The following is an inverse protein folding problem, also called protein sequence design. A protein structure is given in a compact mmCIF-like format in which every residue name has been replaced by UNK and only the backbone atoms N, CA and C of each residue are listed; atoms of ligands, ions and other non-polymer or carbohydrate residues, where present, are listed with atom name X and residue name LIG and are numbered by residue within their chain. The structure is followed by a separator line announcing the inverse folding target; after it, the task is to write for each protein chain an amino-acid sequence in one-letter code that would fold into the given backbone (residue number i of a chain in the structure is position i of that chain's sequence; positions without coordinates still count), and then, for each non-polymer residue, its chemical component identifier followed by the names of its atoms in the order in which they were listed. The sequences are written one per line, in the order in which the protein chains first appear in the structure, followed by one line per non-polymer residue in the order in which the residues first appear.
data_IF_093099414286
#
_entry.id   IF_093099414286
#
_cell.length_a   1.000
_cell.length_b   1.000
_cell.length_c   1.000
_cell.angle_alpha   90.00
_cell.angle_beta   90.00
_cell.angle_gamma   90.00
#
_symmetry.space_group_name_H-M   'P 1'
#
loop_
_entity.id
_entity.type
_entity.pdbx_description
1 polymer ?
#
# COMPACT_ATOMS: atom_id res chain seq x y z
N UNK A 1 -15.54 7.99 18.78
CA UNK A 1 -16.25 8.01 17.51
C UNK A 1 -15.10 7.76 16.80
N UNK A 2 -15.00 6.69 16.06
CA UNK A 2 -13.68 6.70 14.88
C UNK A 2 -14.59 7.42 14.00
N UNK A 3 -13.38 8.31 13.45
CA UNK A 3 -14.12 8.93 12.32
C UNK A 3 -13.92 7.76 10.83
N UNK A 4 -15.15 7.86 10.23
CA UNK A 4 -15.10 6.87 8.84
C UNK A 4 -14.42 7.44 8.09
N UNK A 5 -13.17 6.35 7.69
CA UNK A 5 -12.13 6.60 6.58
C UNK A 5 -12.97 6.87 4.95
N UNK A 6 -12.78 8.63 5.17
CA UNK A 6 -13.12 8.91 3.57
C UNK A 6 -13.22 8.16 2.43
N UNK A 7 -14.49 7.51 2.24
CA UNK A 7 -14.91 6.87 0.43
C UNK A 7 -14.61 7.51 -0.42
N UNK A 8 -13.35 8.85 -0.48
CA UNK A 8 -13.08 9.45 -1.38
C UNK A 8 -12.05 9.54 -1.93
N UNK A 9 -11.27 8.52 -1.42
CA UNK A 9 -9.65 7.99 -2.57
C UNK A 9 -9.85 7.43 -4.16
N UNK A 10 -10.74 7.31 -4.39
CA UNK A 10 -10.79 6.27 -5.39
C UNK A 10 -11.36 6.71 -6.23
N UNK A 11 -11.15 7.84 -7.06
CA UNK A 11 -12.30 8.22 -8.59
C UNK A 11 -11.68 7.74 -9.15
N UNK A 12 -10.50 6.88 -9.41
CA UNK A 12 -9.99 6.03 -10.69
C UNK A 12 -10.20 5.02 -10.81
N UNK A 13 -10.42 4.42 -9.84
CA UNK A 13 -10.45 3.06 -9.31
C UNK A 13 -11.84 2.86 -9.54
N UNK A 14 -12.90 3.47 -9.62
CA UNK A 14 -14.25 3.36 -9.68
C UNK A 14 -14.32 2.67 -11.10
N UNK A 15 -13.40 2.55 -11.63
CA UNK A 15 -13.71 2.34 -13.73
C UNK A 15 -13.30 1.07 -13.42
N UNK A 16 -12.41 0.38 -12.30
CA UNK A 16 -11.84 -1.02 -12.04
C UNK A 16 -12.90 -2.09 -11.42
N UNK A 17 -13.32 -3.22 -12.48
CA UNK A 17 -14.00 -4.38 -11.72
C UNK A 17 -13.27 -5.57 -12.07
N UNK A 18 -13.68 -6.38 -10.83
CA UNK A 18 -13.18 -8.22 -11.28
C UNK A 18 -14.58 -9.07 -11.86
N UNK A 19 -14.20 -9.97 -12.79
CA UNK A 19 -15.29 -11.04 -12.72
C UNK A 19 -15.09 -11.56 -13.05
N UNK A 20 -15.53 -13.12 -12.80
CA UNK A 20 -14.82 -14.48 -12.42
C UNK A 20 -15.35 -14.94 -14.04
N UNK A 21 -14.66 -16.03 -14.07
CA UNK A 21 -14.66 -16.64 -15.60
C UNK A 21 -16.54 -17.33 -15.77
N UNK A 22 -16.69 -17.60 -14.75
CA UNK A 22 -17.67 -18.69 -14.41
C UNK A 22 -19.23 -17.64 -13.92
N UNK A 23 -19.04 -16.72 -13.87
CA UNK A 23 -20.05 -15.38 -13.32
C UNK A 23 -20.22 -14.41 -14.36
N UNK A 24 -21.42 -13.93 -14.35
CA UNK A 24 -21.65 -12.46 -15.33
C UNK A 24 -21.42 -11.29 -14.58
N UNK A 25 -21.42 -11.12 -13.38
CA UNK A 25 -21.72 -10.25 -12.79
C UNK A 25 -20.29 -10.01 -12.71
N UNK A 26 -19.84 -8.43 -12.91
CA UNK A 26 -18.53 -8.05 -12.44
C UNK A 26 -18.65 -6.95 -10.96
N UNK A 27 -17.62 -7.67 -10.10
CA UNK A 27 -17.73 -6.77 -9.28
C UNK A 27 -16.48 -5.21 -8.77
N UNK A 28 -16.87 -4.69 -8.66
CA UNK A 28 -16.25 -2.97 -8.58
C UNK A 28 -15.45 -3.24 -7.78
N UNK A 29 -14.33 -3.08 -7.69
CA UNK A 29 -13.21 -2.57 -6.83
C UNK A 29 -13.78 -1.42 -6.02
N UNK A 30 -13.04 -1.80 -4.66
CA UNK A 30 -13.31 -0.88 -3.54
C UNK A 30 -11.66 -0.04 -3.16
N UNK A 31 -11.12 -0.98 -3.22
CA UNK A 31 -9.68 -0.76 -2.41
C UNK A 31 -8.74 -2.02 -3.16
N UNK A 32 -7.23 -1.07 -2.99
CA UNK A 32 -6.50 -1.92 -3.50
C UNK A 32 -5.52 -1.32 -1.96
N UNK A 33 -4.75 -2.78 -1.50
CA UNK A 33 -3.97 -2.49 -0.66
C UNK A 33 -3.32 -3.59 -0.04
N UNK A 34 -2.16 -3.75 1.14
CA UNK A 34 -1.73 -5.21 1.43
C UNK A 34 -2.39 -6.55 1.83
N UNK A 35 -3.94 -6.25 1.89
CA UNK A 35 -4.56 -7.39 1.88
C UNK A 35 -5.26 -8.28 0.66
N UNK A 36 -5.20 -7.19 -0.39
CA UNK A 36 -5.57 -7.25 -1.91
C UNK A 36 -6.23 -6.71 -2.52
N UNK A 37 -7.11 -6.93 -3.73
CA UNK A 37 -8.36 -6.28 -4.07
C UNK A 37 -9.75 -6.87 -2.80
N UNK A 38 -10.11 -5.43 -2.85
CA UNK A 38 -11.44 -5.34 -1.73
C UNK A 38 -12.41 -4.96 -2.94
N UNK A 39 -13.34 -6.03 -2.80
CA UNK A 39 -14.29 -5.58 -3.80
C UNK A 39 -15.76 -5.79 -3.33
N UNK A 40 -16.79 -4.95 -4.21
CA UNK A 40 -18.06 -5.25 -4.01
C UNK A 40 -18.82 -6.47 -4.28
N UNK A 41 -19.50 -7.13 -4.02
CA UNK A 41 -20.21 -7.99 -4.44
C UNK A 41 -21.84 -8.18 -5.01
N UNK A 42 -22.34 -8.07 -6.16
CA UNK A 42 -23.90 -7.82 -6.35
C UNK A 42 -24.47 -8.52 -5.21
N UNK A 43 -25.17 -7.99 -5.00
CA UNK A 43 -26.62 -8.83 -4.47
C UNK A 43 -27.43 -9.89 -4.64
N UNK A 44 -27.19 -9.65 -6.00
CA UNK A 44 -27.71 -10.92 -7.00
C UNK A 44 -27.09 -12.14 -7.19
N UNK A 45 -25.56 -11.75 -6.65
CA UNK A 45 -24.25 -12.65 -7.04
C UNK A 45 -24.13 -13.70 -5.93
N UNK A 46 -23.79 -15.40 -5.78
CA UNK A 46 -23.42 -15.99 -4.82
C UNK A 46 -21.68 -15.26 -3.86
N UNK A 47 -21.58 -15.57 -2.90
CA UNK A 47 -20.61 -14.96 -2.34
C UNK A 47 -19.61 -15.62 -2.82
N UNK A 48 -18.28 -15.58 -3.44
CA UNK A 48 -17.22 -16.05 -3.45
C UNK A 48 -16.94 -17.18 -2.81
N UNK A 49 -16.61 -18.45 -3.58
CA UNK A 49 -15.71 -19.75 -2.61
C UNK A 49 -14.53 -19.31 -1.90
N UNK A 50 -14.25 -19.32 -0.53
CA UNK A 50 -13.27 -18.98 0.03
C UNK A 50 -12.33 -20.03 -0.71
N UNK A 51 -10.41 -19.77 -0.75
CA UNK A 51 -9.43 -20.53 -0.57
C UNK A 51 -9.01 -21.12 -1.88
N UNK A 52 -10.42 -21.46 -2.67
CA UNK A 52 -10.19 -21.47 -4.52
C UNK A 52 -9.54 -20.66 -5.11
N UNK A 53 -8.31 -20.89 -6.02
CA UNK A 53 -7.65 -20.48 -6.85
C UNK A 53 -9.11 -20.02 -8.21
N UNK A 54 -9.96 -19.22 -8.59
CA UNK A 54 -10.37 -18.90 -10.03
C UNK A 54 -10.09 -17.81 -10.46
N UNK A 55 -10.57 -18.02 -11.98
CA UNK A 55 -10.07 -17.48 -13.20
C UNK A 55 -10.63 -15.99 -13.21
N UNK A 56 -9.86 -15.14 -13.28
CA UNK A 56 -10.80 -13.81 -13.39
C UNK A 56 -10.38 -12.56 -14.15
N UNK A 57 -10.93 -12.01 -14.85
CA UNK A 57 -10.82 -10.64 -15.95
C UNK A 57 -10.58 -9.66 -14.73
N UNK A 58 -9.61 -8.79 -14.97
CA UNK A 58 -9.67 -7.16 -14.80
C UNK A 58 -10.39 -6.33 -15.61
N UNK A 59 -11.20 -5.42 -15.51
CA UNK A 59 -11.80 -4.75 -16.44
C UNK A 59 -11.35 -3.75 -16.21
N UNK A 60 -11.22 -2.44 -16.95
CA UNK A 60 -11.03 -1.11 -16.74
C UNK A 60 -11.94 -0.28 -17.66
N UNK A 61 -12.45 0.44 -17.69
CA UNK A 61 -13.51 1.25 -18.42
C UNK A 61 -14.32 0.44 -19.41
N UNK A 62 -14.68 -0.89 -18.98
CA UNK A 62 -15.55 -1.68 -19.65
C UNK A 62 -14.24 -2.92 -20.75
N UNK A 63 -13.03 -2.33 -20.67
CA UNK A 63 -12.18 -3.21 -21.58
C UNK A 63 -11.34 -3.98 -20.71
N UNK A 64 -10.86 -5.30 -21.13
CA UNK A 64 -9.77 -6.09 -20.92
C UNK A 64 -8.44 -6.00 -20.46
N UNK A 65 -8.51 -5.41 -19.26
CA UNK A 65 -6.66 -5.29 -18.69
C UNK A 65 -5.89 -6.78 -18.64
N UNK A 66 -6.11 -7.52 -18.23
CA UNK A 66 -5.48 -8.85 -17.90
C UNK A 66 -6.63 -9.90 -17.42
N UNK A 67 -6.23 -10.75 -17.50
CA UNK A 67 -6.95 -12.19 -16.81
C UNK A 67 -5.93 -12.88 -16.02
N UNK A 68 -6.32 -13.11 -14.63
CA UNK A 68 -5.50 -13.80 -13.59
C UNK A 68 -5.86 -14.73 -12.87
N UNK A 69 -5.62 -15.54 -11.72
CA UNK A 69 -6.13 -16.50 -11.10
C UNK A 69 -6.12 -15.61 -9.52
N UNK A 70 -7.70 -15.71 -9.02
CA UNK A 70 -8.21 -14.97 -7.98
C UNK A 70 -8.29 -15.57 -6.63
N UNK A 71 -7.78 -15.82 -5.59
CA UNK A 71 -8.33 -16.77 -4.52
C UNK A 71 -9.05 -15.74 -3.57
N UNK A 72 -10.64 -16.15 -3.02
CA UNK A 72 -11.11 -15.04 -2.46
C UNK A 72 -10.73 -15.70 -0.66
N UNK A 73 -10.19 -14.49 -0.11
CA UNK A 73 -9.89 -14.96 1.11
C UNK A 73 -10.42 -14.55 2.39
N UNK A 74 -11.79 -13.66 2.32
CA UNK A 74 -12.05 -13.35 3.02
C UNK A 74 -13.91 -12.61 2.61
N UNK A 75 -14.68 -13.11 3.04
CA UNK A 75 -16.08 -12.43 2.14
C UNK A 75 -17.01 -12.05 3.56
N UNK A 76 -17.27 -10.72 3.68
CA UNK A 76 -18.08 -10.00 4.54
C UNK A 76 -19.32 -9.53 4.32
N UNK A 77 -20.85 -9.71 5.23
CA UNK A 77 -21.40 -8.19 5.12
C UNK A 77 -22.08 -7.28 6.27
N UNK A 78 -21.91 -6.45 6.12
CA UNK A 78 -22.31 -5.54 7.66
C UNK A 78 -23.54 -4.91 6.85
N UNK A 79 -24.27 -5.23 8.32
CA UNK A 79 -25.93 -4.81 8.24
C UNK A 79 -26.02 -3.15 7.73
N UNK A 80 -26.69 -3.53 6.34
CA UNK A 80 -27.12 -2.07 5.77
C UNK A 80 -25.86 -1.82 4.59
N UNK A 81 -24.69 -2.68 4.55
CA UNK A 81 -23.82 -2.58 3.35
C UNK A 81 -23.71 -3.43 2.29
N UNK A 82 -23.19 -3.26 1.25
CA UNK A 82 -23.69 -4.39 0.11
C UNK A 82 -22.56 -5.36 0.17
N UNK A 83 -22.11 -6.74 0.10
CA UNK A 83 -21.25 -7.58 0.30
C UNK A 83 -20.31 -7.26 -0.07
N UNK A 84 -19.07 -7.25 0.90
CA UNK A 84 -17.42 -7.16 0.27
C UNK A 84 -17.01 -9.00 -0.01
N UNK A 85 -15.59 -8.89 -0.62
CA UNK A 85 -15.07 -9.53 -0.40
C UNK A 85 -13.58 -9.13 -0.57
N UNK A 86 -12.30 -9.95 -0.36
CA UNK A 86 -11.01 -9.47 -0.64
C UNK A 86 -10.58 -10.71 -1.18
N UNK A 87 -9.99 -10.44 -2.58
CA UNK A 87 -9.56 -11.35 -3.60
C UNK A 87 -7.73 -11.19 -3.52
N UNK A 88 -7.25 -12.16 -3.59
CA UNK A 88 -5.87 -12.21 -3.72
C UNK A 88 -5.26 -13.00 -5.12
N UNK A 89 -4.41 -12.32 -6.05
CA UNK A 89 -3.64 -13.39 -6.70
C UNK A 89 -3.29 -14.83 -6.51
N UNK A 90 -3.25 -15.34 -7.45
CA UNK A 90 -2.86 -16.85 -6.45
C UNK A 90 -1.69 -17.14 -6.66
N UNK A 91 -0.67 -16.33 -7.60
CA UNK A 91 0.92 -16.77 -8.15
C UNK A 91 1.39 -15.56 -8.38
N UNK A 92 2.73 -15.68 -7.71
CA UNK A 92 3.32 -14.30 -7.69
C UNK A 92 3.56 -13.70 -9.00
N UNK A 93 3.56 -14.36 -10.38
CA UNK A 93 3.61 -13.92 -11.82
C UNK A 93 2.07 -13.12 -11.79
N UNK A 94 1.03 -13.52 -11.24
CA UNK A 94 -0.18 -13.00 -11.19
C UNK A 94 -0.01 -11.35 -10.74
N UNK A 95 0.71 -11.14 -9.33
CA UNK A 95 0.97 -10.18 -8.87
C UNK A 95 1.15 -9.11 -9.60
N UNK A 96 2.47 -9.59 -10.45
CA UNK A 96 3.52 -9.03 -12.06
C UNK A 96 2.41 -8.51 -12.55
N UNK A 97 1.33 -9.18 -13.01
CA UNK A 97 0.77 -9.24 -14.49
C UNK A 97 -0.68 -8.19 -13.78
N UNK A 98 -0.87 -8.20 -12.83
CA UNK A 98 -1.97 -6.73 -12.17
C UNK A 98 -1.36 -5.92 -12.55
N UNK A 99 0.41 -5.58 -11.50
CA UNK A 99 1.22 -3.93 -11.65
C UNK A 99 1.10 -3.81 -13.17
N UNK A 100 1.28 -4.00 -13.53
CA UNK A 100 1.97 -3.68 -14.97
C UNK A 100 0.82 -3.44 -16.07
N UNK A 101 -0.63 -4.61 -15.93
CA UNK A 101 -1.81 -4.12 -16.58
C UNK A 101 -2.51 -2.50 -15.89
N UNK A 102 -2.12 -2.47 -14.65
CA UNK A 102 -2.39 -1.44 -13.76
C UNK A 102 -1.66 0.00 -14.13
N UNK A 103 -0.43 0.03 -15.09
CA UNK A 103 0.52 0.91 -15.03
C UNK A 103 0.24 1.34 -16.25
N UNK A 104 0.00 -0.06 -17.38
CA UNK A 104 -0.31 0.49 -18.96
C UNK A 104 -1.69 1.05 -18.80
N UNK A 105 -2.70 0.53 -18.03
CA UNK A 105 -4.05 1.17 -17.90
C UNK A 105 -4.04 2.61 -17.73
N UNK A 106 -3.59 2.90 -16.77
CA UNK A 106 -2.77 4.61 -16.22
C UNK A 106 -2.33 5.39 -17.37
N UNK A 107 -1.31 5.20 -18.10
CA UNK A 107 -0.97 5.58 -19.14
C UNK A 107 -1.96 6.06 -19.97
N UNK A 108 -3.10 5.07 -20.80
CA UNK A 108 -4.09 5.76 -21.35
C UNK A 108 -4.80 6.65 -20.68
N UNK A 109 -5.25 6.72 -19.61
CA UNK A 109 -6.12 7.44 -18.87
C UNK A 109 -5.84 8.98 -19.40
N UNK A 110 -4.79 9.25 -19.13
CA UNK A 110 -3.93 10.61 -19.55
C UNK A 110 -4.36 11.70 -18.49
N UNK A 111 -4.86 11.49 -17.75
CA UNK A 111 -4.98 12.36 -16.28
C UNK A 111 -5.44 11.66 -15.19
N UNK A 112 -4.83 12.18 -13.73
CA UNK A 112 -5.10 11.33 -12.70
C UNK A 112 -6.64 11.85 -11.90
N UNK A 113 -6.86 10.70 -11.72
CA UNK A 113 -7.86 10.81 -9.97
C UNK A 113 -6.70 11.64 -8.80
N UNK A 114 -7.78 12.28 -7.99
CA UNK A 114 -7.35 12.43 -6.79
C UNK A 114 -6.90 12.28 -5.84
N UNK A 115 -6.15 12.25 -4.72
CA UNK A 115 -5.39 11.67 -3.74
C UNK A 115 -6.30 12.58 -2.86
N UNK A 116 -7.26 11.58 -2.17
CA UNK A 116 -7.50 12.43 -0.16
C UNK A 116 -6.30 12.09 0.64
N UNK A 117 -5.79 12.86 1.46
CA UNK A 117 -4.90 12.40 1.82
C UNK A 117 -5.34 11.66 2.98
N UNK A 118 -4.36 10.59 3.74
CA UNK A 118 -3.58 9.59 4.79
C UNK A 118 -4.80 8.60 3.71
N UNK A 119 -3.76 7.39 3.93
CA UNK A 119 -3.54 5.95 4.03
C UNK A 119 -3.49 5.64 5.68
N UNK A 120 -4.08 6.24 6.65
CA UNK A 120 -4.43 5.95 8.03
C UNK A 120 -4.95 4.54 8.15
N UNK A 121 -3.99 3.50 7.91
CA UNK A 121 -3.98 2.57 8.85
C UNK A 121 -4.51 2.38 9.89
N UNK A 122 -5.79 1.51 10.60
CA UNK A 122 -6.13 1.82 11.99
C UNK A 122 -5.24 1.33 12.36
N UNK A 123 -4.92 2.51 13.40
CA UNK A 123 -4.10 2.49 14.88
C UNK A 123 -4.70 1.05 15.75
N UNK A 124 -4.47 -0.01 15.57
CA UNK A 124 -4.39 -1.10 16.59
C UNK A 124 -3.82 -0.97 18.37
N UNK A 125 -4.92 -0.14 19.01
CA UNK A 125 -4.51 0.48 20.38
C UNK A 125 -3.80 -0.66 20.58
N UNK A 126 -2.07 -0.27 21.28
CA UNK A 126 -1.51 -0.93 21.64
C UNK A 126 -1.88 -1.72 23.14
N UNK A 127 -2.62 -3.09 23.17
CA UNK A 127 -2.92 -3.76 24.52
C UNK A 127 -1.26 -3.57 25.66
N UNK A 128 -1.23 -2.79 26.47
CA UNK A 128 -0.13 -2.41 27.15
C UNK A 128 0.81 -3.47 27.81
N UNK A 129 0.74 -4.68 27.21
CA UNK A 129 2.36 -5.46 26.98
C UNK A 129 2.94 -4.83 26.44
N UNK A 130 3.68 -4.55 24.75
CA UNK A 130 4.10 -4.84 23.73
C UNK A 130 5.19 -3.36 23.37
N UNK A 131 5.39 -2.91 24.49
CA UNK A 131 6.30 -1.90 25.00
C UNK A 131 7.62 -1.59 24.58
N UNK A 132 8.25 -3.39 24.54
CA UNK A 132 9.22 -3.44 24.74
C UNK A 132 9.68 -3.32 23.16
N UNK A 133 10.94 -2.20 22.82
CA UNK A 133 11.63 -1.80 21.56
C UNK A 133 11.01 -1.88 20.36
N UNK A 134 9.91 -1.00 20.33
CA UNK A 134 9.35 -0.10 18.93
C UNK A 134 10.50 0.71 18.54
N UNK A 135 11.20 0.91 17.54
CA UNK A 135 12.06 1.66 16.96
C UNK A 135 11.53 2.07 15.60
N UNK A 136 11.42 3.58 15.08
CA UNK A 136 11.08 3.81 14.07
C UNK A 136 12.35 4.59 13.21
N UNK A 137 12.13 3.80 12.03
CA UNK A 137 12.58 4.77 10.92
C UNK A 137 12.06 5.50 9.87
N UNK A 138 12.24 6.73 9.64
CA UNK A 138 11.45 7.47 8.68
C UNK A 138 12.02 7.70 7.32
N UNK A 139 11.19 7.77 6.21
CA UNK A 139 12.12 7.59 4.69
C UNK A 139 11.07 8.34 4.30
N UNK A 140 11.83 8.90 2.89
CA UNK A 140 10.92 9.86 1.73
C UNK A 140 11.46 9.31 0.75
N UNK A 141 10.31 9.22 -0.25
CA UNK A 141 10.68 8.42 -1.87
C UNK A 141 9.95 9.78 -2.11
N UNK A 142 11.05 10.14 -3.27
CA UNK A 142 10.54 11.26 -4.12
C UNK A 142 10.48 10.60 -5.93
N UNK A 143 9.30 10.57 -6.10
CA UNK A 143 8.88 10.54 -7.84
C UNK A 143 8.90 12.05 -8.59
N UNK A 144 8.30 11.54 -10.01
CA UNK A 144 8.42 12.79 -10.65
C UNK A 144 7.27 13.62 -10.49
N UNK A 145 5.98 13.12 -10.52
CA UNK A 145 4.50 14.12 -9.83
C UNK A 145 3.86 13.02 -9.02
N UNK A 146 2.71 14.15 -8.46
CA UNK A 146 1.73 13.52 -7.17
C UNK A 146 0.99 12.43 -7.43
N UNK A 147 0.25 12.17 -9.40
CA UNK A 147 0.08 10.98 -10.10
C UNK A 147 0.56 9.71 -9.28
N UNK A 148 1.95 9.86 -9.59
CA UNK A 148 3.20 8.50 -9.23
C UNK A 148 3.57 8.32 -7.99
N UNK A 149 3.40 9.71 -7.00
CA UNK A 149 3.68 9.22 -5.87
C UNK A 149 2.02 8.57 -5.14
N UNK A 150 1.38 8.62 -5.78
CA UNK A 150 -0.30 8.12 -5.17
C UNK A 150 -0.20 7.08 -5.83
N UNK A 151 0.49 6.67 -6.74
CA UNK A 151 0.02 4.97 -7.49
C UNK A 151 1.06 4.26 -6.61
N UNK A 152 2.32 4.95 -6.41
CA UNK A 152 3.46 4.35 -6.01
C UNK A 152 2.94 3.98 -4.12
N UNK A 153 2.36 4.70 -3.64
CA UNK A 153 2.16 4.56 -2.44
C UNK A 153 1.16 3.29 -1.75
N UNK A 154 0.29 2.96 -2.91
CA UNK A 154 -0.53 1.95 -3.47
C UNK A 154 0.28 0.28 -3.14
N UNK A 155 1.09 0.23 -4.86
CA UNK A 155 2.11 -0.55 -5.03
C UNK A 155 2.99 -1.06 -3.82
N UNK A 156 2.88 0.39 -2.99
CA UNK A 156 4.25 -0.51 -1.45
C UNK A 156 3.47 -0.83 -0.44
N UNK A 157 1.77 0.07 0.14
CA UNK A 157 1.29 -1.04 0.60
C UNK A 157 1.05 -2.68 0.21
N UNK A 158 0.67 -2.31 -0.78
CA UNK A 158 0.15 -3.99 -1.63
C UNK A 158 1.26 -4.98 -1.07
N UNK A 159 2.88 -4.59 -1.44
CA UNK A 159 4.02 -5.10 -1.03
C UNK A 159 4.31 -5.43 0.22
N UNK A 160 3.85 -5.08 1.29
CA UNK A 160 4.28 -4.85 2.70
C UNK A 160 5.00 -5.70 3.39
N UNK A 161 4.16 -7.44 2.77
CA UNK A 161 4.42 -8.57 3.33
C UNK A 161 5.86 -9.14 2.32
N UNK A 162 6.61 -8.12 1.55
CA UNK A 162 7.58 -8.72 0.80
C UNK A 162 8.68 -7.73 1.79
N UNK A 163 8.33 -6.44 2.02
CA UNK A 163 9.60 -5.75 2.66
C UNK A 163 9.58 -6.11 4.15
N UNK A 164 8.49 -6.68 4.84
CA UNK A 164 8.80 -7.47 5.77
C UNK A 164 10.12 -8.56 5.84
N UNK A 165 9.98 -9.14 4.54
CA UNK A 165 10.77 -10.09 4.23
C UNK A 165 12.46 -9.93 3.72
N UNK A 166 12.40 -8.19 3.70
CA UNK A 166 13.67 -8.38 3.03
C UNK A 166 14.18 -7.28 4.28
N UNK A 167 13.56 -6.72 5.11
CA UNK A 167 13.97 -6.47 6.67
C UNK A 167 14.65 -7.72 6.93
N UNK A 168 13.59 -8.97 7.22
CA UNK A 168 14.61 -10.31 8.06
C UNK A 168 15.81 -10.65 7.21
N UNK A 169 15.75 -10.71 5.91
CA UNK A 169 16.62 -11.45 5.14
C UNK A 169 18.14 -10.28 5.62
N UNK A 170 17.98 -9.20 5.68
CA UNK A 170 19.06 -8.18 5.79
C UNK A 170 19.87 -8.34 7.33
N UNK A 171 18.75 -8.64 8.22
CA UNK A 171 18.99 -8.71 9.52
C UNK A 171 17.83 -9.83 10.16
N UNK A 172 17.95 -10.77 10.86
CA UNK A 172 16.65 -11.95 11.35
C UNK A 172 16.28 -11.34 12.81
N UNK A 173 16.56 -9.99 13.06
CA UNK A 173 16.13 -9.64 14.43
C UNK A 173 15.53 -8.49 13.57
N UNK A 174 15.54 -8.13 12.64
CA UNK A 174 14.76 -7.06 12.05
C UNK A 174 13.06 -7.07 11.55
N UNK A 175 12.59 -7.06 12.73
CA UNK A 175 11.08 -7.83 12.89
C UNK A 175 10.67 -6.28 12.45
N UNK A 176 9.93 -5.97 11.26
CA UNK A 176 9.59 -4.79 10.29
C UNK A 176 7.88 -5.66 10.87
N UNK A 177 7.09 -4.74 11.51
CA UNK A 177 5.66 -4.88 12.26
C UNK A 177 4.62 -3.59 11.78
N UNK A 178 4.73 -2.55 11.30
CA UNK A 178 4.26 -2.00 10.77
C UNK A 178 4.60 -0.76 9.63
N UNK A 179 3.93 -0.45 8.83
CA UNK A 179 4.36 0.76 7.36
C UNK A 179 3.54 1.51 7.53
N UNK A 180 3.52 2.80 7.83
CA UNK A 180 2.59 4.09 8.07
C UNK A 180 3.16 5.35 6.51
N UNK A 181 2.34 5.24 6.12
CA UNK A 181 2.64 6.08 4.56
C UNK A 181 1.92 7.70 4.57
N UNK A 182 2.49 8.82 3.79
CA UNK A 182 1.83 9.54 3.73
C UNK A 182 2.08 10.36 2.58
N UNK A 183 1.28 10.49 1.10
CA UNK A 183 1.81 11.27 0.11
C UNK A 183 1.31 12.58 0.34
N UNK A 184 2.44 13.47 -0.10
CA UNK A 184 2.86 15.20 -0.04
C UNK A 184 3.29 15.59 -1.70
N UNK A 185 2.48 16.46 -2.27
CA UNK A 185 3.15 16.72 -3.41
C UNK A 185 3.40 15.34 -4.37
N UNK A 186 4.57 15.37 -4.69
CA UNK A 186 5.33 14.12 -5.55
C UNK A 186 6.10 13.18 -4.05
N UNK A 187 5.80 13.24 -2.91
CA UNK A 187 7.07 12.82 -1.96
C UNK A 187 6.05 11.67 -1.50
N UNK A 188 6.28 10.40 -1.10
CA UNK A 188 6.10 9.60 -0.49
C UNK A 188 6.79 9.42 0.92
N UNK A 189 6.09 9.77 2.24
CA UNK A 189 6.85 10.00 3.88
C UNK A 189 6.64 8.33 4.00
N UNK A 190 7.07 7.41 4.43
CA UNK A 190 7.12 6.24 5.26
C UNK A 190 7.88 5.99 6.34
N UNK A 191 6.90 5.25 6.91
CA UNK A 191 7.31 4.34 8.67
C UNK A 191 7.72 3.43 8.71
N UNK A 192 8.65 2.93 9.06
CA UNK A 192 9.29 1.56 9.52
C UNK A 192 9.04 1.92 10.47
N UNK A 193 8.18 1.13 11.42
CA UNK A 193 8.31 0.67 12.76
C UNK A 193 8.86 -0.62 12.88
N UNK A 194 10.00 -0.70 13.43
CA UNK A 194 10.80 -1.94 13.66
C UNK A 194 10.51 -2.75 15.38
N UNK A 195 10.61 -3.91 15.67
CA UNK A 195 10.92 -4.38 16.90
C UNK A 195 12.35 -4.78 16.87
N UNK A 196 13.21 -3.96 17.37
CA UNK A 196 14.80 -4.52 16.67
C UNK A 196 15.45 -3.45 17.64
N UNK A 197 16.80 -3.53 17.47
CA UNK A 197 18.09 -2.47 17.97
C UNK A 197 18.07 -1.33 16.51
N UNK A 198 18.23 -0.43 17.44
CA UNK A 198 17.99 1.11 16.34
C UNK A 198 19.27 1.53 15.67
N UNK A 199 20.29 0.67 15.67
CA UNK A 199 21.56 0.17 14.65
C UNK A 199 21.25 -1.13 13.83
N UNK A 200 20.44 -1.92 13.83
CA UNK A 200 19.82 -2.59 12.97
C UNK A 200 18.70 -2.42 12.11
N UNK A 201 17.73 -1.63 12.63
CA UNK A 201 16.50 -0.51 12.37
C UNK A 201 17.43 -0.22 11.14
N UNK A 202 18.28 1.11 11.13
CA UNK A 202 18.55 1.87 10.16
C UNK A 202 19.28 1.49 9.01
N UNK A 203 20.15 -0.27 9.29
CA UNK A 203 20.61 -0.85 7.84
C UNK A 203 19.48 -1.63 7.87
N UNK A 204 18.66 -2.15 8.25
CA UNK A 204 17.20 -2.68 7.66
C UNK A 204 16.63 -1.66 6.83
N UNK A 205 16.23 -0.91 7.51
CA UNK A 205 15.46 -0.16 6.38
C UNK A 205 16.02 0.83 5.18
N UNK A 206 17.45 1.31 5.31
CA UNK A 206 18.01 1.55 4.64
C UNK A 206 18.25 0.23 2.81
N UNK A 207 18.33 -0.99 3.47
CA UNK A 207 18.06 -2.44 2.62
C UNK A 207 16.86 -2.28 2.14
N UNK A 208 15.75 -2.32 2.79
CA UNK A 208 14.55 -2.08 2.27
C UNK A 208 14.13 -0.34 1.06
N UNK A 209 14.57 0.39 1.63
CA UNK A 209 14.30 1.51 0.56
C UNK A 209 15.20 0.99 -0.65
N UNK A 210 16.65 0.67 -0.68
CA UNK A 210 17.36 0.30 -1.89
C UNK A 210 16.12 -0.79 -2.45
N UNK A 211 15.83 -1.65 -2.07
CA UNK A 211 15.23 -2.94 -3.04
C UNK A 211 14.01 -2.50 -3.48
N UNK A 212 12.97 -1.24 -2.87
CA UNK A 212 11.55 -0.28 -3.16
C UNK A 212 12.13 -0.01 -4.21
N UNK A 213 13.23 0.97 -4.19
CA UNK A 213 13.43 1.92 -5.38
C UNK A 213 13.64 1.35 -6.56
N UNK A 214 14.39 -0.07 -6.97
CA UNK A 214 15.08 -1.10 -7.52
C UNK A 214 13.28 -1.36 -8.01
N UNK A 215 12.91 -2.28 -7.26
CA UNK A 215 11.24 -3.03 -7.48
C UNK A 215 10.60 -1.51 -8.59
N UNK A 216 10.85 -0.64 -7.65
CA UNK A 216 9.54 -0.03 -8.62
C UNK A 216 10.34 0.71 -9.80
N UNK A 217 11.42 0.86 -10.31
CA UNK A 217 12.18 1.08 -11.31
C UNK A 217 12.19 -0.44 -12.48
N UNK A 218 11.95 -1.23 -11.70
CA UNK A 218 11.83 -2.64 -12.46
C UNK A 218 10.45 -2.84 -12.90
N UNK A 219 9.32 -3.06 -11.93
CA UNK A 219 8.24 -3.22 -12.19
C UNK A 219 7.02 -2.16 -12.73
N UNK A 220 7.35 -0.77 -12.30
CA UNK A 220 6.65 0.19 -12.92
C UNK A 220 7.03 1.46 -13.45
N UNK A 221 8.44 1.06 -14.16
CA UNK A 221 9.36 2.04 -15.03
C UNK A 221 9.09 3.34 -14.03
N UNK A 222 9.65 3.48 -12.80
CA UNK A 222 9.43 4.47 -12.28
C UNK A 222 11.14 4.91 -11.75
N UNK A 223 11.26 6.43 -11.79
CA UNK A 223 12.55 6.46 -10.93
C UNK A 223 12.10 7.06 -9.84
N UNK A 224 13.09 6.64 -8.68
CA UNK A 224 12.58 6.87 -7.64
C UNK A 224 13.73 7.08 -6.55
N UNK A 225 13.95 8.64 -6.29
CA UNK A 225 14.66 9.09 -5.27
C UNK A 225 14.21 8.36 -3.54
N UNK A 226 15.12 7.86 -3.04
CA UNK A 226 14.85 7.68 -1.67
C UNK A 226 16.02 8.45 -0.34
N UNK A 227 15.49 9.03 0.78
CA UNK A 227 16.79 9.26 1.51
C UNK A 227 16.10 8.89 2.70
N UNK A 228 16.55 8.27 3.79
CA UNK A 228 16.27 8.11 5.19
C UNK A 228 16.58 9.27 6.17
N UNK A 229 15.44 9.66 6.87
CA UNK A 229 15.45 10.08 8.49
C UNK A 229 16.03 9.66 9.56
N UNK A 230 16.30 9.86 10.42
CA UNK A 230 17.03 9.28 11.67
C UNK A 230 15.80 8.59 12.37
N UNK A 231 16.53 7.64 12.70
CA UNK A 231 15.76 6.75 14.13
C UNK A 231 15.43 7.61 15.02
N UNK A 232 13.78 6.94 15.65
CA UNK A 232 13.13 8.13 16.74
C UNK A 232 12.60 6.62 17.73
N UNK A 233 13.27 6.77 18.55
CA UNK A 233 13.38 6.19 19.57
C UNK A 233 11.50 6.31 20.18
N UNK A 234 10.33 5.97 20.46
CA UNK A 234 8.93 6.27 20.93
C UNK A 234 7.91 6.90 19.68
N UNK A 235 6.27 6.61 20.29
CA UNK A 235 5.75 6.36 19.65
C UNK A 235 4.98 8.28 19.37
N UNK A 236 5.92 8.63 18.58
CA UNK A 236 5.14 10.02 17.84
C UNK A 236 3.85 9.67 17.26
N UNK A 237 2.65 10.20 17.51
CA UNK A 237 1.41 9.62 16.70
C UNK A 237 2.09 10.09 15.23
N UNK A 238 1.54 9.59 14.39
CA UNK A 238 1.11 9.78 12.48
C UNK A 238 1.21 11.10 12.61
N UNK A 239 -0.12 11.32 13.11
CA UNK A 239 -0.73 12.94 12.94
C UNK A 239 0.04 14.01 12.93
N UNK A 240 1.00 14.00 13.44
CA UNK A 240 2.25 15.40 13.88
C UNK A 240 3.56 15.10 12.90
N UNK A 241 3.86 13.92 12.36
CA UNK A 241 4.87 13.59 11.62
C UNK A 241 4.95 14.25 9.95
N UNK A 242 5.83 15.57 9.93
CA UNK A 242 5.99 16.03 8.94
C UNK A 242 7.57 16.13 8.46
N UNK A 243 8.38 15.52 7.47
CA UNK A 243 9.53 15.75 7.17
C UNK A 243 10.39 16.86 7.13
N UNK A 244 9.06 17.74 6.46
CA UNK A 244 9.39 19.07 5.98
C UNK A 244 9.75 19.78 7.95
N UNK A 245 9.04 19.69 8.33
CA UNK A 245 9.61 19.92 9.99
C UNK A 245 11.23 19.62 10.20
N UNK A 246 11.25 18.49 10.41
CA UNK A 246 12.58 17.52 10.28
C UNK A 246 13.73 18.07 9.98
N UNK A 247 13.82 18.66 8.05
CA UNK A 247 14.51 19.15 7.35
C UNK A 247 14.85 20.87 8.06
N UNK A 248 13.73 21.48 8.33
CA UNK A 248 13.63 22.65 8.51
C UNK A 248 14.34 22.75 9.77
N UNK A 249 14.54 21.99 10.84
CA UNK A 249 15.01 22.11 11.95
C UNK A 249 16.45 21.20 12.14
N UNK A 250 16.97 21.18 10.63
CA UNK A 250 18.39 20.83 10.70
C UNK A 250 19.12 21.77 9.77
N UNK A 251 18.08 22.45 8.71
CA UNK A 251 18.84 23.86 8.53
C UNK A 251 19.00 25.23 8.93
N UNK A 252 18.50 25.43 10.23
CA UNK A 252 18.53 26.02 10.98
C UNK A 252 19.84 26.21 12.52
N UNK A 253 20.22 25.15 12.06
CA UNK A 253 21.98 24.91 13.19
C UNK A 253 22.81 25.09 12.11
N UNK A 254 22.84 25.87 10.43
CA UNK A 254 24.23 26.43 10.30
C UNK A 254 24.05 27.55 9.64
N UNK A 255 23.27 28.51 10.91
CA UNK A 255 23.94 30.12 10.81
C UNK A 255 24.47 30.43 11.91
N UNK A 256 26.17 30.93 12.02
CA UNK A 256 27.10 31.77 12.41
C UNK A 256 26.60 32.89 13.19
#
# INVERSE_FOLDING_TARGET
MPASVSANDFAAWVRIAVQYADHESAMPLLRLDRHGLTVAVPDDADAPALGLPRRALIIGDSAPLCELRLVARSAAREAGQPMTATLQPSRADDHALLWQSLVAYRAQLGAAPSCAQAVQSPSFAPSGAELRYRVACDAAFTLANHEDACFFSRWLDYYFAEVCARAKMSDATADLREMFMRVVDHEVEVRFAFHAGERVVRTSAEAACRWIAAQASQQLGMTVEHWLSGTTTACSSPAGWSMRAVMASRAGNYSS
#
